data_IF_591829631476
#
_entry.id   IF_591829631476
#
_cell.length_a   1.000
_cell.length_b   1.000
_cell.length_c   1.000
_cell.angle_alpha   90.00
_cell.angle_beta   90.00
_cell.angle_gamma   90.00
#
_symmetry.space_group_name_H-M   'P 1'
#
loop_
_entity.id
_entity.type
_entity.pdbx_description
1 polymer ?
#
# COMPACT_ATOMS: atom_id res chain seq x y z
N UNK A 1 26.94 -13.60 -13.09
CA UNK A 1 26.53 -13.27 -12.09
C UNK A 1 25.10 -12.27 -11.73
N UNK A 2 24.48 -12.38 -10.93
CA UNK A 2 23.46 -12.11 -10.16
C UNK A 2 23.29 -10.42 -9.53
N UNK A 3 24.23 -9.81 -9.91
CA UNK A 3 24.77 -8.35 -9.61
C UNK A 3 25.69 -8.48 -10.25
N UNK A 4 25.90 -6.85 -10.93
CA UNK A 4 26.60 -6.21 -11.81
C UNK A 4 27.55 -5.23 -10.87
N UNK A 5 26.92 -4.94 -9.81
CA UNK A 5 27.64 -4.61 -8.51
C UNK A 5 28.94 -5.35 -7.77
N UNK A 6 28.62 -6.34 -7.71
CA UNK A 6 29.29 -7.55 -7.07
C UNK A 6 30.27 -7.63 -8.09
N UNK A 7 29.94 -7.95 -9.39
CA UNK A 7 30.93 -7.91 -10.48
C UNK A 7 32.28 -7.21 -10.40
N UNK A 8 31.81 -5.95 -10.55
CA UNK A 8 32.46 -4.56 -10.54
C UNK A 8 33.63 -4.93 -8.89
N UNK A 9 33.16 -5.11 -7.74
CA UNK A 9 33.72 -5.22 -6.94
C UNK A 9 34.63 -6.18 -6.18
N UNK A 10 34.11 -7.32 -7.75
CA UNK A 10 35.48 -8.64 -7.60
C UNK A 10 36.36 -8.35 -8.29
N UNK A 11 36.04 -7.57 -9.46
CA UNK A 11 37.43 -7.02 -10.57
C UNK A 11 37.96 -5.96 -9.71
N UNK A 12 37.81 -5.10 -9.25
CA UNK A 12 38.48 -4.39 -8.58
C UNK A 12 39.36 -4.43 -7.51
N UNK A 13 38.93 -5.63 -6.51
CA UNK A 13 39.30 -6.20 -5.46
C UNK A 13 40.63 -7.65 -5.98
N UNK A 14 40.68 -7.24 -7.22
CA UNK A 14 42.08 -8.03 -7.58
C UNK A 14 43.07 -7.38 -7.71
N UNK A 15 44.25 -7.70 -6.49
CA UNK A 15 45.10 -7.21 -5.82
C UNK A 15 46.15 -7.06 -7.25
N UNK A 16 46.90 -6.30 -7.18
CA UNK A 16 48.01 -6.07 -8.27
C UNK A 16 48.78 -6.65 -7.61
N UNK A 17 49.68 -7.86 -7.37
CA UNK A 17 50.84 -8.58 -7.59
C UNK A 17 52.19 -7.88 -6.44
N UNK A 18 51.96 -6.75 -6.62
CA UNK A 18 52.86 -5.36 -6.34
C UNK A 18 53.10 -4.32 -5.38
N UNK A 19 51.99 -4.31 -4.39
CA UNK A 19 51.63 -3.31 -3.12
C UNK A 19 51.82 -4.25 -2.56
N UNK A 20 53.08 -3.71 -1.52
CA UNK A 20 53.48 -4.37 -0.28
C UNK A 20 52.96 -4.61 1.06
N UNK A 21 51.43 -4.18 1.29
CA UNK A 21 50.35 -4.62 2.25
C UNK A 21 50.29 -5.76 2.52
N UNK A 22 50.48 -6.57 3.42
CA UNK A 22 50.28 -7.97 3.79
C UNK A 22 49.17 -8.60 3.54
N UNK A 23 49.24 -9.50 2.25
CA UNK A 23 47.95 -10.19 1.37
C UNK A 23 47.19 -10.55 2.46
N UNK A 24 47.84 -10.97 4.14
CA UNK A 24 46.83 -11.77 4.78
C UNK A 24 45.57 -10.52 5.26
N UNK A 25 45.71 -9.07 4.92
CA UNK A 25 44.04 -8.57 5.75
C UNK A 25 43.25 -8.55 4.07
N UNK A 26 43.86 -8.80 3.11
CA UNK A 26 42.98 -8.53 2.12
C UNK A 26 42.58 -9.97 1.29
N UNK A 27 42.62 -10.88 2.17
CA UNK A 27 42.25 -12.31 1.82
C UNK A 27 41.33 -12.90 2.93
N UNK A 28 40.43 -13.73 2.82
CA UNK A 28 39.67 -14.42 3.54
C UNK A 28 39.37 -15.87 3.20
N UNK A 29 40.00 -16.81 4.07
CA UNK A 29 40.51 -18.10 3.95
C UNK A 29 40.76 -18.37 2.58
N UNK A 30 41.48 -17.58 2.33
CA UNK A 30 42.46 -17.74 0.47
C UNK A 30 42.01 -16.98 -0.72
N UNK A 31 40.61 -16.53 -0.53
CA UNK A 31 40.14 -16.04 -1.51
C UNK A 31 39.69 -14.24 -0.65
N UNK A 32 39.56 -13.33 -2.03
CA UNK A 32 39.25 -11.93 -1.96
C UNK A 32 38.56 -11.66 -0.81
N UNK A 33 38.97 -11.47 -0.01
CA UNK A 33 38.02 -10.74 1.09
C UNK A 33 37.67 -8.83 0.53
N UNK A 34 35.84 -9.26 0.78
CA UNK A 34 35.33 -7.79 0.28
C UNK A 34 34.39 -7.26 2.04
N UNK A 35 34.64 -6.13 1.92
CA UNK A 35 34.03 -5.90 3.29
C UNK A 35 33.39 -4.78 3.00
N UNK A 36 31.56 -4.79 3.07
CA UNK A 36 30.26 -4.53 3.08
C UNK A 36 29.67 -3.81 4.32
N UNK A 37 29.38 -2.22 4.12
CA UNK A 37 28.70 -1.81 5.41
C UNK A 37 27.19 -2.14 5.63
N UNK A 38 26.55 -3.11 4.56
CA UNK A 38 25.25 -3.25 4.98
C UNK A 38 25.01 -4.27 5.73
N UNK A 39 23.68 -4.23 6.83
CA UNK A 39 23.42 -5.16 7.83
C UNK A 39 23.43 -6.79 7.11
N UNK A 40 24.29 -7.60 8.21
CA UNK A 40 24.25 -9.18 7.76
C UNK A 40 22.97 -9.58 7.29
N UNK A 41 22.23 -9.67 8.06
CA UNK A 41 20.70 -10.30 8.60
C UNK A 41 20.22 -9.76 6.89
N UNK A 42 20.40 -8.55 6.47
CA UNK A 42 19.43 -8.60 5.47
C UNK A 42 20.26 -8.82 3.92
N UNK A 43 21.53 -8.77 4.21
CA UNK A 43 21.97 -9.45 3.16
C UNK A 43 22.03 -10.72 2.77
N UNK A 44 22.57 -11.85 3.95
CA UNK A 44 22.10 -12.72 4.28
C UNK A 44 20.89 -13.18 2.93
N UNK A 45 20.07 -12.34 3.43
CA UNK A 45 18.68 -12.69 2.89
C UNK A 45 18.49 -12.78 1.44
N UNK A 46 19.04 -11.47 0.88
CA UNK A 46 19.70 -11.40 -0.31
C UNK A 46 20.09 -12.56 -1.05
N UNK A 47 21.11 -12.74 -0.37
CA UNK A 47 22.35 -13.89 -1.06
C UNK A 47 21.42 -15.12 -0.85
N UNK A 48 20.75 -15.55 -0.19
CA UNK A 48 20.15 -16.81 0.09
C UNK A 48 19.36 -16.76 -1.35
N UNK A 49 18.17 -15.72 -1.72
CA UNK A 49 17.38 -15.78 -2.35
C UNK A 49 17.84 -15.98 -3.98
N UNK A 50 19.31 -15.26 -4.23
CA UNK A 50 19.79 -15.14 -5.53
C UNK A 50 20.62 -16.64 -5.86
N UNK A 51 21.48 -17.21 -4.86
CA UNK A 51 22.18 -18.43 -4.94
C UNK A 51 21.30 -19.45 -4.57
N UNK A 52 20.61 -19.75 -3.68
CA UNK A 52 19.61 -20.90 -3.37
C UNK A 52 18.80 -20.94 -3.95
N UNK A 53 18.04 -20.01 -4.68
CA UNK A 53 16.83 -20.00 -5.58
C UNK A 53 15.68 -20.00 -4.50
N UNK A 54 15.75 -19.71 -3.17
CA UNK A 54 14.89 -19.33 -2.01
C UNK A 54 13.76 -18.94 -2.68
N UNK A 55 12.90 -18.99 -2.32
CA UNK A 55 11.12 -18.10 -2.57
C UNK A 55 11.45 -16.75 -1.94
N UNK A 56 11.26 -15.76 -2.94
CA UNK A 56 11.10 -14.62 -2.22
C UNK A 56 9.84 -14.41 -1.53
N UNK A 57 10.20 -14.02 -0.61
CA UNK A 57 8.88 -13.57 0.86
C UNK A 57 7.39 -13.27 0.40
N UNK A 58 6.56 -13.18 0.33
CA UNK A 58 5.27 -12.95 -0.19
C UNK A 58 4.22 -13.44 0.98
N UNK A 59 3.64 -12.15 1.11
CA UNK A 59 2.65 -12.35 2.37
C UNK A 59 1.73 -11.22 1.58
N UNK A 60 0.53 -11.92 1.17
CA UNK A 60 -0.47 -10.95 0.25
C UNK A 60 -0.82 -10.44 1.11
N UNK A 61 -1.14 -8.98 0.83
CA UNK A 61 -1.72 -7.59 1.79
C UNK A 61 -1.41 -8.57 3.65
N UNK A 62 -0.36 -8.65 3.67
CA UNK A 62 -0.21 -8.59 4.89
C UNK A 62 0.14 -7.20 5.23
N UNK A 63 0.08 -6.63 6.76
CA UNK A 63 0.34 -5.18 7.19
C UNK A 63 1.42 -5.32 7.44
N UNK A 64 2.52 -6.36 7.90
CA UNK A 64 3.94 -6.48 7.85
C UNK A 64 4.79 -6.63 6.55
N UNK A 65 4.16 -6.74 5.76
CA UNK A 65 4.86 -7.15 4.36
C UNK A 65 5.57 -5.64 3.58
N UNK A 66 5.25 -4.64 3.91
CA UNK A 66 6.28 -3.48 3.70
C UNK A 66 7.58 -3.33 4.24
N UNK A 67 7.29 -3.37 5.58
CA UNK A 67 8.05 -3.96 6.86
C UNK A 67 9.21 -5.34 6.24
N UNK A 68 8.90 -6.19 6.09
CA UNK A 68 9.50 -7.07 6.02
C UNK A 68 10.58 -6.74 4.87
N UNK A 69 9.46 -6.23 3.25
CA UNK A 69 10.24 -6.84 2.15
C UNK A 69 11.72 -4.93 2.03
N UNK A 70 11.12 -4.16 2.47
CA UNK A 70 11.89 -2.81 2.66
C UNK A 70 13.24 -3.42 2.88
N UNK A 71 14.13 -3.65 3.26
CA UNK A 71 15.15 -3.97 3.55
C UNK A 71 15.92 -4.78 2.43
N UNK A 72 15.01 -5.75 1.90
CA UNK A 72 15.43 -6.45 0.27
C UNK A 72 15.54 -5.71 -1.16
N UNK A 73 14.34 -4.89 -1.08
CA UNK A 73 14.21 -3.90 -1.79
C UNK A 73 15.38 -2.91 -1.87
N UNK A 74 15.91 -1.93 -0.63
CA UNK A 74 17.13 -1.55 -0.91
C UNK A 74 18.35 -2.08 -1.51
N UNK A 75 18.67 -3.78 -1.24
CA UNK A 75 19.98 -4.19 -1.65
C UNK A 75 19.98 -4.44 -2.71
N UNK A 76 18.73 -4.65 -3.39
CA UNK A 76 18.47 -4.92 -4.64
C UNK A 76 18.84 -3.75 -5.58
N UNK A 77 18.16 -2.51 -4.87
CA UNK A 77 18.67 -1.63 -5.76
C UNK A 77 20.04 -0.85 -5.95
N UNK A 78 20.25 -1.07 -4.30
CA UNK A 78 21.96 -0.72 -4.26
C UNK A 78 23.16 -1.86 -5.13
N UNK A 79 22.82 -3.00 -5.40
CA UNK A 79 23.59 -3.97 -6.16
C UNK A 79 23.27 -4.43 -7.44
N UNK A 80 21.57 -3.44 -7.99
CA UNK A 80 21.20 -3.87 -8.94
C UNK A 80 21.10 -4.75 -9.56
N UNK A 81 20.20 -5.51 -8.53
CA UNK A 81 19.06 -7.05 -8.92
C UNK A 81 18.18 -6.68 -9.51
N UNK A 82 18.11 -6.39 -10.80
CA UNK A 82 16.96 -5.93 -11.35
C UNK A 82 15.88 -7.08 -11.05
N UNK A 83 16.09 -8.32 -11.53
CA UNK A 83 14.78 -9.37 -11.40
C UNK A 83 14.09 -9.54 -9.87
N UNK A 84 14.91 -9.19 -9.15
CA UNK A 84 14.21 -9.20 -7.65
C UNK A 84 12.96 -8.01 -7.18
N UNK A 85 13.83 -7.12 -7.78
CA UNK A 85 13.52 -5.79 -7.32
C UNK A 85 11.97 -5.70 -7.97
N UNK A 86 12.23 -5.77 -9.68
CA UNK A 86 10.99 -6.01 -10.29
C UNK A 86 9.98 -6.92 -10.05
N UNK A 87 10.20 -8.08 -9.01
CA UNK A 87 9.36 -8.90 -8.71
C UNK A 87 8.11 -8.65 -7.21
N UNK A 88 9.30 -8.00 -6.57
CA UNK A 88 8.98 -7.47 -5.25
C UNK A 88 8.40 -6.14 -5.69
N UNK A 89 8.57 -5.26 -6.74
CA UNK A 89 7.53 -4.17 -7.23
C UNK A 89 5.87 -4.73 -7.42
N UNK A 90 6.08 -6.13 -8.54
CA UNK A 90 4.78 -6.42 -9.06
C UNK A 90 3.86 -6.97 -7.81
N UNK A 91 4.69 -7.52 -6.55
CA UNK A 91 3.86 -7.98 -5.12
C UNK A 91 3.06 -6.89 -4.72
N UNK A 92 4.20 -6.09 -4.64
CA UNK A 92 3.36 -3.92 -3.84
C UNK A 92 2.04 -4.37 -4.74
N UNK A 93 2.21 -3.88 -5.95
CA UNK A 93 1.55 -3.29 -6.61
C UNK A 93 0.50 -4.29 -6.86
N UNK A 94 0.34 -5.34 -6.96
CA UNK A 94 -0.68 -6.54 -7.12
C UNK A 94 -1.57 -6.65 -5.06
N UNK A 95 -1.46 -6.23 -4.57
CA UNK A 95 -1.74 -5.81 -2.82
C UNK A 95 -2.66 -4.69 -3.14
N UNK A 96 -2.77 -3.78 -4.09
CA UNK A 96 -3.03 -2.78 -3.96
C UNK A 96 -4.44 -2.85 -5.29
N UNK A 97 -5.53 -2.39 -5.16
CA UNK A 97 -6.52 -2.57 -6.31
C UNK A 97 -6.70 -1.26 -7.21
N UNK A 98 -6.27 -1.64 -8.40
CA UNK A 98 -6.70 -0.05 -9.50
C UNK A 98 -7.48 -0.46 -10.22
N UNK A 99 -8.57 -0.96 -10.35
CA UNK A 99 -9.70 -0.63 -10.63
C UNK A 99 -10.78 -0.54 -9.60
N UNK A 100 -12.36 0.02 -9.78
CA UNK A 100 -13.21 -0.05 -8.54
C UNK A 100 -13.68 -1.60 -8.63
N UNK A 101 -14.10 -2.08 -9.31
CA UNK A 101 -14.49 -3.89 -9.21
C UNK A 101 -13.38 -4.49 -8.46
N UNK A 102 -11.81 -4.30 -8.63
CA UNK A 102 -10.71 -4.81 -7.52
C UNK A 102 -11.10 -3.86 -6.17
N UNK A 103 -11.31 -3.13 -6.30
CA UNK A 103 -11.68 -2.24 -5.01
C UNK A 103 -12.84 -3.32 -4.29
N UNK A 104 -14.00 -3.23 -5.09
CA UNK A 104 -15.36 -4.11 -4.35
C UNK A 104 -14.92 -5.76 -4.00
N UNK A 105 -13.67 -6.26 -5.02
CA UNK A 105 -13.56 -7.64 -4.73
C UNK A 105 -12.81 -7.83 -3.28
N UNK A 106 -12.03 -6.75 -3.05
CA UNK A 106 -11.04 -6.87 -1.98
C UNK A 106 -11.74 -6.37 -0.69
N UNK A 107 -12.45 -5.48 -1.22
CA UNK A 107 -12.89 -5.39 0.39
C UNK A 107 -14.32 -6.47 0.63
N UNK A 108 -15.34 -7.01 -0.62
CA UNK A 108 -15.50 -8.31 0.13
C UNK A 108 -14.83 -9.48 0.44
N UNK A 109 -14.04 -9.78 -0.09
CA UNK A 109 -12.61 -11.07 0.18
C UNK A 109 -12.39 -10.64 1.55
N UNK A 110 -12.05 -9.51 1.79
CA UNK A 110 -11.76 -9.13 3.78
C UNK A 110 -12.66 -9.54 4.46
N UNK A 111 -13.95 -8.78 3.99
CA UNK A 111 -15.17 -9.02 5.09
C UNK A 111 -15.59 -11.30 4.71
N UNK A 112 -15.30 -11.47 4.21
CA UNK A 112 -15.86 -13.05 4.00
C UNK A 112 -14.82 -14.08 4.46
N UNK A 113 -12.75 -13.32 4.70
CA UNK A 113 -11.97 -13.94 5.12
C UNK A 113 -11.71 -14.12 6.46
N UNK A 114 -13.13 -13.81 7.13
CA UNK A 114 -13.12 -14.41 8.87
C UNK A 114 -13.09 -15.60 9.63
N UNK A 115 -12.40 -16.10 9.28
CA UNK A 115 -12.41 -17.46 9.44
C UNK A 115 -12.00 -17.82 10.73
N UNK A 116 -12.24 -17.38 11.74
CA UNK A 116 -11.94 -17.68 13.30
C UNK A 116 -12.17 -16.12 13.86
N UNK A 117 -12.89 -16.25 15.16
CA UNK A 117 -12.77 -15.22 15.79
C UNK A 117 -11.65 -14.71 16.88
N UNK A 118 -10.32 -14.99 15.96
CA UNK A 118 -8.94 -14.60 17.01
C UNK A 118 -8.30 -13.80 15.83
N UNK A 119 -8.47 -13.91 14.44
CA UNK A 119 -8.01 -12.61 13.40
C UNK A 119 -8.73 -11.75 13.27
N UNK A 120 -7.65 -10.56 13.36
CA UNK A 120 -7.98 -9.33 12.89
C UNK A 120 -8.45 -8.90 11.75
N UNK A 121 -9.10 -8.08 11.22
CA UNK A 121 -9.53 -7.64 9.68
C UNK A 121 -8.20 -6.92 8.89
N UNK A 122 -7.31 -6.52 9.97
CA UNK A 122 -6.32 -5.94 9.46
C UNK A 122 -5.13 -7.14 9.14
N UNK A 123 -4.86 -8.05 9.71
CA UNK A 123 -4.18 -9.04 9.34
C UNK A 123 -4.11 -9.95 7.73
N UNK A 124 -5.11 -9.29 7.56
CA UNK A 124 -5.68 -9.94 5.94
C UNK A 124 -5.79 -8.55 4.85
N UNK A 125 -5.16 -7.40 5.31
CA UNK A 125 -5.53 -6.24 4.70
C UNK A 125 -4.20 -5.16 4.67
N UNK A 126 -3.81 -4.79 2.95
CA UNK A 126 -2.85 -4.22 2.85
C UNK A 126 -2.93 -2.56 3.97
N UNK A 127 -2.05 -2.77 4.76
CA UNK A 127 -1.63 -1.58 5.49
C UNK A 127 -1.26 0.43 4.68
N UNK A 128 -2.30 1.09 4.79
CA UNK A 128 -2.25 2.02 3.78
C UNK A 128 -1.07 3.02 4.53
N UNK A 129 -1.04 3.53 5.53
CA UNK A 129 0.54 4.43 5.80
C UNK A 129 1.66 4.09 4.84
N UNK A 130 2.04 2.23 5.55
CA UNK A 130 3.24 1.58 4.89
C UNK A 130 3.16 1.60 3.99
N UNK A 131 2.19 1.44 2.91
CA UNK A 131 1.95 1.24 1.58
C UNK A 131 2.42 3.06 0.75
N UNK A 132 2.17 3.89 1.24
CA UNK A 132 1.93 5.55 1.28
C UNK A 132 3.87 5.53 1.21
N UNK A 133 3.92 5.47 2.58
CA UNK A 133 5.19 5.49 2.83
C UNK A 133 6.51 4.92 1.62
N UNK A 134 5.78 3.53 1.39
CA UNK A 134 6.61 2.50 0.65
C UNK A 134 6.37 3.35 -0.73
N UNK A 135 5.26 3.60 -1.68
CA UNK A 135 4.93 4.21 -2.99
C UNK A 135 6.03 5.17 -2.85
N UNK A 136 5.96 6.10 -2.33
CA UNK A 136 7.22 7.37 -2.86
C UNK A 136 8.90 6.90 -2.18
N UNK A 137 8.91 6.12 -1.43
CA UNK A 137 10.79 5.73 -1.45
C UNK A 137 11.17 5.00 -2.89
N UNK A 138 9.86 4.24 -3.30
CA UNK A 138 10.23 3.22 -4.30
C UNK A 138 9.43 3.77 -5.97
N UNK A 139 9.15 4.82 -5.57
CA UNK A 139 8.51 5.69 -7.20
C UNK A 139 7.41 4.50 -7.68
N UNK A 140 6.02 4.19 -6.73
CA UNK A 140 5.21 2.98 -7.23
C UNK A 140 3.54 4.53 -6.96
N UNK A 141 3.53 4.81 -7.82
CA UNK A 141 2.62 6.01 -7.77
C UNK A 141 1.24 5.20 -8.22
N UNK A 142 1.19 4.35 -9.06
CA UNK A 142 0.11 3.27 -9.11
C UNK A 142 -0.54 3.22 -7.82
N UNK A 143 -0.01 2.59 -6.87
CA UNK A 143 -0.63 2.33 -5.48
C UNK A 143 -1.56 3.22 -4.73
N UNK A 144 -0.70 4.92 -5.00
CA UNK A 144 -1.20 5.48 -3.96
C UNK A 144 -2.72 6.24 -3.91
N UNK A 145 -3.55 6.22 -5.27
CA UNK A 145 -4.99 6.85 -4.97
C UNK A 145 -5.85 5.87 -4.15
N UNK A 146 -5.57 4.35 -4.44
CA UNK A 146 -6.45 3.44 -3.71
C UNK A 146 -5.96 3.60 -2.01
N UNK A 147 -4.73 3.57 -1.84
CA UNK A 147 -4.02 3.66 -0.37
C UNK A 147 -4.50 4.76 0.45
N UNK A 148 -4.61 5.91 -0.14
CA UNK A 148 -5.20 7.54 0.05
C UNK A 148 -6.35 7.52 0.53
N UNK A 149 -7.73 6.84 -0.77
CA UNK A 149 -8.71 6.21 -0.45
C UNK A 149 -9.36 5.63 0.95
N UNK A 150 -8.22 4.36 1.03
CA UNK A 150 -8.59 3.35 2.17
C UNK A 150 -7.76 4.36 3.68
N UNK A 151 -6.83 5.14 3.72
CA UNK A 151 -6.92 5.73 5.06
C UNK A 151 -7.23 7.20 4.98
N UNK A 152 -8.40 7.23 4.28
CA UNK A 152 -9.76 8.65 4.37
C UNK A 152 -10.78 7.85 4.79
N UNK A 153 -11.11 6.95 5.07
CA UNK A 153 -11.97 5.98 5.83
C UNK A 153 -12.01 5.84 7.60
N UNK A 154 -10.79 6.22 7.59
CA UNK A 154 -10.26 5.50 8.92
C UNK A 154 -10.28 6.80 9.46
N UNK A 155 -10.41 6.49 11.10
CA UNK A 155 -10.72 7.41 11.99
C UNK A 155 -9.03 7.71 12.46
N UNK A 156 -8.75 8.24 12.76
CA UNK A 156 -6.80 8.80 13.24
C UNK A 156 -7.09 8.61 14.76
N UNK A 157 -8.08 7.88 15.77
CA UNK A 157 -7.98 7.55 16.75
C UNK A 157 -8.13 5.72 16.86
N UNK A 158 -8.08 5.40 15.49
CA UNK A 158 -7.21 3.44 14.86
C UNK A 158 -6.64 4.04 14.21
N UNK A 159 -6.14 3.67 16.03
CA UNK A 159 -4.11 3.56 15.34
C UNK A 159 -3.95 2.03 15.61
N UNK A 160 -3.29 1.59 14.92
CA UNK A 160 -2.76 0.49 14.67
C UNK A 160 -1.88 -0.32 15.98
N UNK A 161 -0.48 0.84 15.81
CA UNK A 161 0.10 0.62 17.09
C UNK A 161 -0.53 0.24 18.61
N UNK A 162 -1.72 0.99 18.75
CA UNK A 162 -1.85 1.24 20.01
C UNK A 162 -2.84 0.04 20.20
N UNK A 163 -3.70 -0.47 19.10
CA UNK A 163 -4.94 -1.47 19.20
C UNK A 163 -3.98 -3.02 19.03
N UNK A 164 -2.50 -2.48 18.56
CA UNK A 164 -1.82 -4.37 18.45
C UNK A 164 -0.99 -4.28 19.99
N UNK A 165 -0.82 -3.33 20.56
CA UNK A 165 -0.12 -3.13 22.00
C UNK A 165 -0.81 -3.76 23.12
N UNK A 166 -2.40 -3.47 23.10
CA UNK A 166 -3.79 -3.96 23.84
C UNK A 166 -4.53 -5.02 22.91
N UNK A 167 -4.33 -6.33 22.97
CA UNK A 167 -5.22 -7.40 22.54
C UNK A 167 -6.82 -6.96 22.63
N UNK A 168 -7.51 -6.69 24.01
CA UNK A 168 -8.43 -6.61 24.22
C UNK A 168 -9.57 -5.42 23.63
N UNK A 169 -8.57 -4.60 23.05
CA UNK A 169 -9.49 -3.58 21.85
C UNK A 169 -9.68 -3.86 20.98
N UNK A 170 -8.98 -5.02 20.20
CA UNK A 170 -9.11 -5.80 19.06
C UNK A 170 -10.81 -6.82 19.22
N UNK A 171 -10.51 -7.50 20.40
CA UNK A 171 -11.52 -8.22 20.61
C UNK A 171 -12.81 -7.63 20.69
N UNK A 172 -12.85 -6.33 21.23
CA UNK A 172 -14.17 -5.67 20.97
C UNK A 172 -15.24 -5.12 20.01
N UNK A 173 -14.03 -5.05 18.65
CA UNK A 173 -14.35 -4.59 17.56
C UNK A 173 -13.70 -5.52 16.18
N UNK A 174 -13.32 -6.42 15.85
CA UNK A 174 -12.32 -7.11 14.99
C UNK A 174 -12.83 -7.01 13.90
N UNK A 175 -13.98 -6.53 13.36
CA UNK A 175 -13.88 -5.31 12.11
C UNK A 175 -13.85 -4.27 11.54
N UNK A 176 -13.04 -3.72 12.61
CA UNK A 176 -12.78 -2.16 12.74
C UNK A 176 -11.11 -2.25 12.15
N UNK A 177 -11.07 -1.63 11.39
CA UNK A 177 -10.10 -1.61 10.53
C UNK A 177 -9.26 -0.14 11.40
N UNK A 178 -7.58 -0.07 10.75
CA UNK A 178 -6.87 0.70 11.76
C UNK A 178 -5.78 0.98 10.44
N UNK A 179 -4.54 1.97 10.79
CA UNK A 179 -3.54 2.30 9.90
C UNK A 179 -2.25 2.51 11.33
N UNK A 180 -1.13 2.55 10.78
CA UNK A 180 0.11 2.90 11.53
C UNK A 180 0.04 4.44 10.81
N UNK A 181 -0.64 5.48 11.36
CA UNK A 181 -0.64 6.92 11.40
C UNK A 181 0.78 7.21 11.78
N UNK A 182 1.44 7.00 12.46
CA UNK A 182 2.72 7.34 12.81
C UNK A 182 4.36 7.05 11.59
N UNK A 183 3.45 6.86 10.17
CA UNK A 183 4.30 6.38 9.87
C UNK A 183 4.02 7.38 8.29
N UNK A 184 2.91 8.67 8.53
CA UNK A 184 2.48 9.19 7.40
C UNK A 184 3.69 10.76 7.70
N UNK A 185 4.20 10.95 6.64
CA UNK A 185 4.97 12.77 7.02
C UNK A 185 3.97 13.77 6.74
N UNK A 186 4.42 14.86 6.66
CA UNK A 186 3.38 16.13 7.43
C UNK A 186 3.03 16.07 5.64
N UNK A 187 3.66 15.95 4.72
CA UNK A 187 2.88 16.59 3.37
C UNK A 187 1.90 15.22 2.85
N UNK A 188 2.13 13.70 3.73
CA UNK A 188 1.09 12.74 3.05
C UNK A 188 -0.23 13.06 4.39
N UNK A 189 0.02 13.54 5.06
CA UNK A 189 -0.95 14.07 5.87
C UNK A 189 -1.93 15.29 5.33
N UNK A 190 -1.51 16.39 4.78
CA UNK A 190 -1.57 17.50 4.34
C UNK A 190 -2.46 16.80 2.63
N UNK A 191 -2.38 15.66 2.15
CA UNK A 191 -2.58 15.61 0.70
C UNK A 191 -4.12 14.56 1.35
N UNK A 192 -3.50 13.62 2.32
CA UNK A 192 -5.18 12.62 2.81
C UNK A 192 -6.21 14.07 3.29
N UNK A 193 -5.80 14.86 4.31
CA UNK A 193 -6.90 16.14 4.26
C UNK A 193 -7.63 16.81 3.02
N UNK A 194 -6.38 17.07 2.07
CA UNK A 194 -7.01 18.42 0.74
C UNK A 194 -7.80 17.23 0.36
N UNK A 195 -7.49 15.56 -0.10
CA UNK A 195 -8.48 14.89 -0.89
C UNK A 195 -9.83 14.67 -0.10
N UNK A 196 -9.70 14.73 1.33
CA UNK A 196 -11.17 14.69 1.69
C UNK A 196 -12.34 15.61 1.52
N UNK A 197 -11.48 16.79 1.82
CA UNK A 197 -12.19 18.14 0.87
C UNK A 197 -12.33 18.12 -0.50
N UNK A 198 -11.47 17.52 -1.23
CA UNK A 198 -12.15 17.72 -2.53
C UNK A 198 -13.30 16.53 -2.82
N UNK A 199 -12.69 15.06 -2.45
CA UNK A 199 -13.87 13.90 -2.37
C UNK A 199 -15.32 14.86 -2.33
N UNK A 200 -15.52 15.35 -1.15
CA UNK A 200 -16.53 16.06 -0.29
C UNK A 200 -17.63 17.04 -1.37
N UNK A 201 -16.38 18.22 -1.48
CA UNK A 201 -16.96 19.18 -2.81
C UNK A 201 -17.34 18.45 -4.34
N UNK A 202 -16.46 17.66 -4.24
CA UNK A 202 -16.74 16.66 -5.78
C UNK A 202 -18.42 16.06 -5.66
N UNK A 203 -18.82 15.48 -4.28
CA UNK A 203 -19.86 14.92 -4.41
C UNK A 203 -21.02 16.42 -3.55
N UNK A 204 -20.87 17.09 -3.26
CA UNK A 204 -21.99 18.51 -3.29
C UNK A 204 -21.94 18.91 -4.76
N UNK A 205 -21.29 18.62 -5.63
CA UNK A 205 -21.25 19.48 -6.36
C UNK A 205 -22.19 18.18 -7.60
N UNK A 206 -22.48 17.25 -7.17
CA UNK A 206 -23.37 16.46 -7.89
C UNK A 206 -25.00 16.66 -7.00
N UNK A 207 -25.00 17.54 -6.27
CA UNK A 207 -26.54 17.63 -5.85
C UNK A 207 -26.97 18.74 -7.16
N UNK A 208 -28.28 17.97 -7.02
CA UNK A 208 -29.11 19.26 -8.40
C UNK A 208 -29.89 20.15 -7.56
N UNK A 209 -29.41 21.41 -7.81
CA UNK A 209 -30.81 22.39 -7.60
C UNK A 209 -32.13 21.84 -8.22
N UNK A 210 -33.31 21.41 -7.31
CA UNK A 210 -34.47 20.97 -7.94
C UNK A 210 -35.13 21.59 -8.93
N UNK A 211 -35.59 20.80 -9.90
CA UNK A 211 -36.51 20.77 -10.46
C UNK A 211 -37.39 19.78 -10.34
N UNK A 212 -38.82 19.73 -9.81
CA UNK A 212 -39.51 18.84 -10.03
C UNK A 212 -39.54 17.72 -9.32
N UNK A 213 -40.06 16.90 -7.80
CA UNK A 213 -40.28 15.77 -7.65
C UNK A 213 -41.08 14.78 -8.28
N UNK A 214 -40.75 13.53 -7.95
CA UNK A 214 -41.66 12.52 -6.85
C UNK A 214 -41.07 11.32 -7.03
N UNK A 215 -41.37 10.54 -6.05
CA UNK A 215 -41.04 8.60 -6.03
C UNK A 215 -40.08 8.04 -5.55
N UNK A 216 -38.93 8.53 -5.69
CA UNK A 216 -37.02 7.69 -4.97
C UNK A 216 -36.74 8.38 -3.89
N UNK A 217 -35.35 7.85 -3.24
CA UNK A 217 -34.94 8.91 -2.93
C UNK A 217 -34.23 9.82 -3.58
N UNK A 218 -34.46 11.04 -3.30
CA UNK A 218 -34.32 12.33 -4.11
C UNK A 218 -32.29 11.83 -4.10
N UNK A 219 -31.90 12.20 -5.45
CA UNK A 219 -30.33 11.76 -5.60
C UNK A 219 -29.48 12.75 -4.50
N UNK A 220 -30.37 13.81 -4.24
CA UNK A 220 -29.23 14.55 -2.89
C UNK A 220 -29.78 14.34 -1.90
N UNK A 221 -30.32 12.78 -1.77
CA UNK A 221 -30.19 12.32 -0.10
C UNK A 221 -29.42 11.45 -0.07
N UNK A 222 -29.34 10.67 -1.49
CA UNK A 222 -28.04 9.37 -1.52
C UNK A 222 -26.82 10.57 -1.54
N UNK A 223 -27.16 11.50 -1.91
CA UNK A 223 -25.41 12.29 -2.09
C UNK A 223 -25.17 12.93 -0.35
N UNK A 224 -26.13 13.10 0.01
CA UNK A 224 -26.09 13.94 1.83
C UNK A 224 -25.39 12.41 2.56
N UNK A 225 -26.38 11.22 2.03
CA UNK A 225 -25.71 9.97 3.10
C UNK A 225 -23.82 9.69 2.38
N UNK A 226 -23.97 9.85 1.06
CA UNK A 226 -22.60 9.48 0.97
C UNK A 226 -21.16 10.96 2.22
N UNK A 227 -21.97 12.03 1.94
CA UNK A 227 -21.03 13.01 2.88
C UNK A 227 -20.90 12.66 4.19
N UNK A 228 -22.09 12.38 4.51
CA UNK A 228 -22.17 11.96 6.27
C UNK A 228 -21.03 10.83 6.49
N UNK A 229 -20.88 9.88 5.42
CA UNK A 229 -20.42 8.77 5.24
C UNK A 229 -18.94 8.83 5.54
N UNK A 230 -18.13 7.75 6.35
CA UNK A 230 -17.07 7.64 6.29
C UNK A 230 -16.38 7.01 4.69
N UNK A 231 -16.82 6.36 4.58
CA UNK A 231 -16.81 5.76 3.06
C UNK A 231 -18.59 5.65 2.00
N UNK A 232 -18.01 6.57 1.15
CA UNK A 232 -18.49 6.74 -0.10
C UNK A 232 -18.85 6.21 -0.73
N UNK A 233 -18.18 4.93 -1.14
CA UNK A 233 -18.28 4.38 -2.35
C UNK A 233 -19.06 2.78 -1.75
N UNK A 234 -19.00 2.74 -0.54
CA UNK A 234 -19.55 1.99 0.44
C UNK A 234 -21.28 1.87 0.08
N UNK A 235 -21.37 3.36 0.66
CA UNK A 235 -22.80 4.08 0.44
C UNK A 235 -23.78 3.86 -0.28
N UNK A 236 -22.68 4.51 -1.65
CA UNK A 236 -23.33 4.56 -2.70
C UNK A 236 -23.22 2.72 -3.20
N UNK A 237 -22.53 1.91 -3.18
CA UNK A 237 -22.75 0.97 -3.28
C UNK A 237 -24.22 -0.44 -2.75
N UNK A 238 -24.15 0.07 -1.42
CA UNK A 238 -25.68 -0.50 -0.52
C UNK A 238 -26.29 0.42 -0.87
N UNK A 239 -26.59 1.73 -1.15
CA UNK A 239 -27.87 2.70 -1.62
C UNK A 239 -28.29 2.11 -3.25
N UNK A 240 -27.27 1.43 -4.03
CA UNK A 240 -28.09 1.06 -5.33
C UNK A 240 -28.77 -0.55 -5.12
N UNK A 241 -28.84 -1.29 -4.25
CA UNK A 241 -29.32 -2.12 -4.11
C UNK A 241 -30.75 -2.19 -3.97
N UNK A 242 -31.43 -0.58 -3.59
CA UNK A 242 -32.86 -0.39 -3.07
C UNK A 242 -33.04 0.22 -4.54
N UNK A 243 -32.98 0.47 -5.65
CA UNK A 243 -32.91 1.30 -6.48
C UNK A 243 -33.68 0.82 -7.58
N UNK A 244 -34.45 1.60 -8.67
CA UNK A 244 -34.45 1.31 -10.20
C UNK A 244 -33.33 1.18 -11.06
N UNK A 245 -33.44 0.48 -11.76
CA UNK A 245 -32.51 0.41 -12.98
C UNK A 245 -31.90 1.75 -13.26
N UNK A 246 -32.63 2.57 -13.51
CA UNK A 246 -32.22 3.64 -13.82
C UNK A 246 -30.91 4.75 -13.09
N UNK A 247 -31.59 4.62 -11.52
CA UNK A 247 -30.60 5.14 -10.75
C UNK A 247 -29.66 4.47 -10.40
N UNK A 248 -29.50 3.10 -10.17
CA UNK A 248 -28.55 2.00 -10.02
C UNK A 248 -27.48 2.58 -11.23
N UNK A 249 -28.07 2.51 -12.55
CA UNK A 249 -26.84 2.83 -13.27
C UNK A 249 -26.43 4.40 -12.93
N UNK A 250 -27.11 5.14 -12.79
CA UNK A 250 -26.59 6.40 -12.17
C UNK A 250 -25.25 6.80 -10.96
N UNK A 251 -25.94 6.11 -10.04
CA UNK A 251 -24.99 5.52 -9.06
C UNK A 251 -23.86 4.99 -9.56
N UNK A 252 -24.18 4.08 -10.11
CA UNK A 252 -22.47 3.01 -10.90
C UNK A 252 -21.55 3.77 -11.92
N UNK A 253 -22.39 4.69 -12.49
CA UNK A 253 -21.27 6.46 -12.85
C UNK A 253 -20.86 6.81 -12.36
N UNK A 254 -21.40 7.26 -11.22
CA UNK A 254 -20.99 8.22 -9.87
C UNK A 254 -19.27 7.46 -9.03
N UNK A 255 -19.93 6.31 -8.73
CA UNK A 255 -18.85 5.38 -8.45
C UNK A 255 -17.69 5.24 -9.12
N UNK A 256 -18.03 4.82 -10.30
CA UNK A 256 -16.69 4.77 -11.51
C UNK A 256 -16.24 6.38 -11.12
N UNK A 257 -16.58 7.80 -11.64
CA UNK A 257 -15.99 8.76 -11.80
C UNK A 257 -15.37 9.28 -10.12
N UNK A 258 -15.84 8.81 -9.29
CA UNK A 258 -15.09 9.01 -8.00
C UNK A 258 -13.81 8.43 -7.80
N UNK A 259 -13.62 6.71 -8.60
CA UNK A 259 -12.33 5.63 -8.52
C UNK A 259 -11.41 6.87 -9.76
N UNK A 260 -12.08 7.18 -10.50
CA UNK A 260 -11.19 7.42 -11.45
C UNK A 260 -10.65 8.91 -10.84
N UNK A 261 -11.61 9.82 -10.03
CA UNK A 261 -10.84 10.77 -9.50
C UNK A 261 -10.10 10.57 -8.56
N UNK A 262 -9.72 9.58 -7.80
CA UNK A 262 -9.08 9.62 -6.32
C UNK A 262 -7.70 10.54 -6.51
N UNK A 263 -6.67 10.02 -7.98
CA UNK A 263 -5.70 10.35 -8.11
C UNK A 263 -5.21 11.68 -8.42
N UNK A 264 -6.11 12.41 -8.73
CA UNK A 264 -6.75 14.16 -8.52
C UNK A 264 -6.56 14.60 -7.30
N UNK A 265 -7.76 14.11 -6.45
CA UNK A 265 -8.57 13.99 -5.18
C UNK A 265 -7.49 14.79 -4.27
N UNK A 266 -6.10 13.27 -4.52
CA UNK A 266 -5.17 13.14 -3.26
C UNK A 266 -4.23 13.52 -4.08
N UNK A 267 -3.77 14.86 -5.30
CA UNK A 267 -2.89 15.16 -5.64
C UNK A 267 -1.96 14.24 -5.55
N UNK A 268 -2.04 12.94 -6.17
CA UNK A 268 -0.81 12.16 -6.05
C UNK A 268 0.54 12.29 -7.68
N UNK A 269 -0.22 12.78 -8.56
CA UNK A 269 0.46 13.98 -9.51
C UNK A 269 1.30 14.88 -9.56
N UNK A 270 0.99 15.88 -8.49
CA UNK A 270 2.20 16.92 -7.83
C UNK A 270 3.09 16.48 -6.96
N UNK A 271 3.42 15.11 -6.57
CA UNK A 271 4.06 14.74 -5.45
C UNK A 271 5.58 14.68 -5.90
#
# INVERSE_FOLDING_TARGET
MHSPIFSDMFDVCNPPRSTGESEADHLYEGAPLIHLSDDADHLGSVLEIIYYQSDLPWLPRSPCYPELITPILDLSRKYGITRMYAQIMRHLESDWPQTLNDWDKLERDITETKNSDADRIDDHSPEPAAAIKLAHRFDIPSILPAAFYHLSRLSIQDDWDKTHADPSISIRNPTKRTAKWGLLSVKDFRCLLLGKAELADFLRGCIVTPGNLQLWKPWDVIINQCLQSADPLAELSKSSAAQNSRMRAKIQVLRAQIWEKLGDFFHVKDQ
#
